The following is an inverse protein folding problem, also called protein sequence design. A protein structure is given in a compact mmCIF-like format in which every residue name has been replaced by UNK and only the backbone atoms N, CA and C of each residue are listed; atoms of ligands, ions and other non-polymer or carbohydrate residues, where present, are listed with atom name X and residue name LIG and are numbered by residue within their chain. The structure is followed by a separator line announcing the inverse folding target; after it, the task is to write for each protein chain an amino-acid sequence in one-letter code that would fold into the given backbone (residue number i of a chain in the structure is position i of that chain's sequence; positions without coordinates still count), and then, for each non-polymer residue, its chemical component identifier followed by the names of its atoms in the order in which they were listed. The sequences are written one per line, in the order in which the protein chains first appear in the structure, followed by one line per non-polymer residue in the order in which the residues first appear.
data_IF_489160137792
#
_entry.id   IF_489160137792
#
_cell.length_a   1.000
_cell.length_b   1.000
_cell.length_c   1.000
_cell.angle_alpha   90.00
_cell.angle_beta   90.00
_cell.angle_gamma   90.00
#
_symmetry.space_group_name_H-M   'P 1'
#
loop_
_entity.id
_entity.type
_entity.pdbx_description
1 polymer ?
#
# COMPACT_ATOMS: atom_id res chain seq x y z
N UNK A 1 -14.45 -9.02 1.90
CA UNK A 1 -14.72 -8.42 3.05
C UNK A 1 -16.17 -8.17 3.13
N UNK A 2 -16.98 -9.12 4.07
CA UNK A 2 -18.27 -8.49 4.35
C UNK A 2 -18.23 -6.83 5.39
N UNK A 3 -18.72 -6.15 4.95
CA UNK A 3 -18.45 -4.76 5.49
C UNK A 3 -18.85 -4.38 6.71
N UNK A 4 -18.37 -3.89 7.38
CA UNK A 4 -18.64 -3.81 8.75
C UNK A 4 -19.63 -2.56 8.96
N UNK A 5 -20.46 -3.09 9.37
CA UNK A 5 -21.93 -2.63 10.01
C UNK A 5 -21.97 -1.30 11.12
N UNK A 6 -21.90 0.25 10.54
CA UNK A 6 -21.58 0.46 11.68
C UNK A 6 -22.80 1.48 11.82
N UNK A 7 -23.11 1.08 13.32
CA UNK A 7 -24.46 1.81 13.74
C UNK A 7 -23.90 3.13 15.22
N UNK A 8 -24.34 4.24 14.70
CA UNK A 8 -24.00 5.70 15.56
C UNK A 8 -25.15 6.08 16.33
N UNK A 9 -25.31 5.36 17.07
CA UNK A 9 -26.63 6.07 18.49
C UNK A 9 -26.37 6.89 19.56
N UNK A 10 -26.72 8.02 19.89
CA UNK A 10 -26.79 8.60 20.77
C UNK A 10 -25.39 9.12 21.17
N UNK A 11 -24.42 9.46 20.30
CA UNK A 11 -22.58 9.44 20.74
C UNK A 11 -21.94 8.48 21.16
N UNK A 12 -22.55 7.07 21.44
CA UNK A 12 -21.86 6.06 20.84
C UNK A 12 -21.21 5.51 19.45
N UNK A 13 -20.47 5.11 19.17
CA UNK A 13 -20.32 4.34 18.20
C UNK A 13 -19.93 2.66 18.44
N UNK A 14 -20.67 1.69 17.86
CA UNK A 14 -20.45 0.55 17.93
C UNK A 14 -20.76 -0.19 16.84
N UNK A 15 -19.73 -1.04 16.42
CA UNK A 15 -19.95 -1.70 14.62
C UNK A 15 -19.53 -3.23 15.14
N UNK A 16 -19.71 -3.91 14.06
CA UNK A 16 -19.62 -5.65 13.92
C UNK A 16 -19.25 -5.76 12.80
N UNK A 17 -17.99 -6.37 12.24
CA UNK A 17 -17.92 -6.91 11.33
C UNK A 17 -17.25 -8.46 11.33
N UNK A 18 -17.15 -9.60 10.26
CA UNK A 18 -16.78 -10.35 10.55
C UNK A 18 -14.86 -10.61 11.52
N UNK A 19 -14.24 -9.31 11.25
CA UNK A 19 -13.12 -9.19 11.68
C UNK A 19 -12.84 -8.28 12.58
N UNK A 20 -13.87 -7.51 12.98
CA UNK A 20 -13.60 -6.23 13.78
C UNK A 20 -14.73 -6.13 14.65
N UNK A 21 -14.77 -5.65 15.69
CA UNK A 21 -15.97 -5.59 17.00
C UNK A 21 -14.99 -4.15 17.27
N UNK A 22 -16.14 -3.15 18.23
CA UNK A 22 -15.83 -2.47 18.96
C UNK A 22 -16.76 -1.15 19.26
N UNK A 23 -16.58 -1.00 20.30
CA UNK A 23 -17.34 0.35 20.99
C UNK A 23 -16.87 1.37 21.54
N UNK A 24 -17.13 2.79 20.99
CA UNK A 24 -16.80 4.00 21.41
C UNK A 24 -17.36 5.14 21.71
N UNK A 25 -17.14 5.90 22.74
CA UNK A 25 -17.90 7.27 23.02
C UNK A 25 -17.32 8.49 22.45
N UNK A 26 -18.08 8.99 21.25
CA UNK A 26 -17.90 10.20 20.86
C UNK A 26 -17.43 11.52 21.55
N UNK A 27 -18.23 11.79 22.98
CA UNK A 27 -17.87 12.75 23.80
C UNK A 27 -16.45 12.50 24.37
N UNK A 28 -15.76 11.63 25.02
CA UNK A 28 -14.52 11.15 25.94
C UNK A 28 -13.42 10.88 24.56
N UNK A 29 -13.76 10.43 22.91
CA UNK A 29 -12.99 10.51 21.88
C UNK A 29 -12.16 8.38 22.50
N UNK A 30 -12.65 8.22 22.84
CA UNK A 30 -12.15 6.67 23.53
C UNK A 30 -12.39 5.29 22.64
N UNK A 31 -12.47 4.64 22.13
CA UNK A 31 -12.81 3.16 21.21
C UNK A 31 -11.65 2.76 21.38
N UNK A 32 -12.41 1.03 21.94
CA UNK A 32 -12.34 -0.03 22.21
C UNK A 32 -12.49 -0.95 21.16
N UNK A 33 -11.81 -1.59 20.76
CA UNK A 33 -11.65 -2.53 19.01
C UNK A 33 -10.88 -3.46 19.45
N UNK A 34 -11.90 -4.48 19.65
CA UNK A 34 -11.42 -5.57 19.40
C UNK A 34 -11.31 -6.85 18.30
N UNK A 35 -9.90 -7.18 17.80
CA UNK A 35 -9.67 -7.78 16.76
C UNK A 35 -10.47 -8.89 16.79
N UNK A 36 -10.70 -10.46 16.05
CA UNK A 36 -10.54 -11.19 15.40
C UNK A 36 -9.42 -12.35 15.40
N UNK A 37 -9.44 -13.13 16.10
CA UNK A 37 -8.12 -13.67 16.67
C UNK A 37 -7.24 -14.34 15.72
N UNK A 38 -8.36 -14.61 14.24
CA UNK A 38 -7.98 -15.19 12.67
C UNK A 38 -7.21 -14.12 11.97
N UNK A 39 -7.10 -13.14 12.42
CA UNK A 39 -6.39 -11.98 11.90
C UNK A 39 -5.07 -11.98 12.27
N UNK A 40 -4.85 -12.92 13.29
CA UNK A 40 -3.22 -12.38 13.55
C UNK A 40 -2.93 -13.31 12.54
N UNK A 41 -3.02 -14.09 12.11
CA UNK A 41 -2.93 -15.29 10.84
C UNK A 41 -2.17 -14.26 9.86
N UNK A 42 -2.81 -13.30 9.55
CA UNK A 42 -2.50 -12.40 8.46
C UNK A 42 -1.02 -11.43 8.49
N UNK A 43 -0.87 -11.00 9.81
CA UNK A 43 0.15 -10.38 10.58
C UNK A 43 1.49 -11.57 10.65
N UNK A 44 1.38 -12.55 10.64
CA UNK A 44 2.38 -13.85 10.93
C UNK A 44 3.20 -14.26 10.36
N UNK A 45 2.36 -14.10 8.84
CA UNK A 45 3.08 -14.01 7.31
C UNK A 45 4.18 -12.66 7.24
N UNK A 46 3.48 -11.94 7.74
CA UNK A 46 4.73 -10.51 7.31
C UNK A 46 3.37 -9.20 7.10
N UNK A 47 3.92 -7.96 7.24
CA UNK A 47 3.51 -6.77 6.85
C UNK A 47 4.23 -6.05 6.58
N UNK A 48 3.74 -5.27 5.78
CA UNK A 48 4.40 -3.80 5.04
C UNK A 48 4.06 -2.81 5.43
N UNK A 49 5.13 -2.18 5.96
CA UNK A 49 5.11 -0.63 6.69
C UNK A 49 4.48 0.45 5.43
N UNK A 50 3.77 1.14 5.66
CA UNK A 50 3.39 2.09 4.40
C UNK A 50 3.22 3.57 5.74
N UNK A 51 4.12 4.36 4.64
CA UNK A 51 4.59 5.78 4.41
C UNK A 51 3.25 6.49 5.03
N UNK A 52 2.31 6.97 5.73
CA UNK A 52 0.99 7.50 5.53
C UNK A 52 1.15 9.48 5.22
N UNK A 53 2.34 9.97 5.67
CA UNK A 53 2.52 11.19 4.89
C UNK A 53 2.66 11.00 3.36
N UNK A 54 3.35 10.03 2.87
CA UNK A 54 3.47 10.42 1.89
C UNK A 54 2.27 9.67 0.60
N UNK A 55 1.35 8.61 1.57
CA UNK A 55 0.14 8.61 1.06
C UNK A 55 -0.71 9.60 0.93
N UNK A 56 -0.54 10.44 2.14
CA UNK A 56 -1.69 11.73 1.48
C UNK A 56 -1.07 12.86 0.55
N UNK A 57 0.19 12.87 0.25
CA UNK A 57 0.07 13.55 -0.75
C UNK A 57 -0.22 13.00 -2.07
N UNK A 58 -0.11 12.25 -1.82
CA UNK A 58 -0.28 11.05 -3.36
C UNK A 58 -2.26 10.86 -3.75
N UNK A 59 -3.04 11.75 -2.55
CA UNK A 59 -4.36 11.66 -2.67
C UNK A 59 -5.03 12.45 -4.45
N UNK A 60 -5.68 11.65 -4.59
CA UNK A 60 -6.48 12.09 -5.91
C UNK A 60 -5.88 11.10 -6.93
N UNK A 61 -4.77 10.47 -6.92
CA UNK A 61 -3.66 9.76 -7.86
C UNK A 61 -3.69 8.54 -7.87
N UNK A 62 -4.59 7.85 -8.20
CA UNK A 62 -4.76 6.50 -7.47
C UNK A 62 -3.53 5.60 -8.40
N UNK A 63 -3.64 5.49 -9.22
CA UNK A 63 -2.31 4.53 -9.76
C UNK A 63 -1.03 4.83 -9.35
N UNK A 64 -0.66 6.34 -8.76
CA UNK A 64 0.48 6.74 -8.02
C UNK A 64 0.04 5.85 -6.56
N UNK A 65 -0.95 5.83 -5.89
CA UNK A 65 -1.36 5.47 -4.97
C UNK A 65 -1.44 3.92 -4.84
N UNK A 66 -1.28 2.87 -5.68
CA UNK A 66 -1.23 1.45 -6.42
C UNK A 66 0.51 1.35 -6.29
N UNK A 67 0.79 2.05 -7.06
CA UNK A 67 2.79 1.65 -7.45
C UNK A 67 2.79 1.73 -6.09
N UNK A 68 2.82 3.30 -5.14
CA UNK A 68 3.40 3.31 -4.14
C UNK A 68 3.19 1.80 -2.97
N UNK A 69 1.91 1.50 -2.89
CA UNK A 69 1.77 0.76 -1.96
C UNK A 69 2.35 -1.19 -2.68
N UNK A 70 2.86 -1.38 -3.98
CA UNK A 70 3.15 -2.13 -4.80
C UNK A 70 4.35 -1.87 -4.29
N UNK A 71 5.50 -0.87 -4.74
CA UNK A 71 6.67 -1.08 -4.57
C UNK A 71 7.30 -0.45 -2.95
N UNK A 72 6.69 -0.46 -2.34
CA UNK A 72 6.97 -0.17 0.01
C UNK A 72 6.32 -1.92 0.04
N UNK A 73 5.88 -2.78 -0.68
CA UNK A 73 5.41 -4.29 -0.01
C UNK A 73 7.04 -5.26 -1.11
N UNK A 74 8.13 -4.44 -1.66
CA UNK A 74 9.05 -4.89 -1.67
C UNK A 74 9.93 -4.64 -1.43
N UNK A 75 11.24 -5.29 -0.29
CA UNK A 75 12.43 -4.74 0.04
C UNK A 75 13.91 -4.59 -1.41
N UNK A 76 13.52 -4.74 -2.12
CA UNK A 76 13.94 -4.86 -3.30
C UNK A 76 13.27 -5.17 -4.63
N UNK A 77 12.80 -4.22 -5.28
CA UNK A 77 11.87 -4.12 -6.29
C UNK A 77 12.13 -4.97 -7.36
N UNK A 78 11.51 -5.70 -8.27
CA UNK A 78 12.13 -6.21 -9.15
C UNK A 78 11.34 -5.48 -10.39
N UNK A 79 11.87 -5.90 -11.31
CA UNK A 79 11.64 -4.67 -13.04
C UNK A 79 10.36 -5.83 -13.07
N UNK A 80 9.11 -4.67 -13.33
CA UNK A 80 7.60 -4.97 -13.65
C UNK A 80 7.54 -4.87 -14.96
N UNK A 81 6.38 -5.48 -15.89
CA UNK A 81 6.23 -4.96 -17.25
C UNK A 81 5.03 -3.64 -17.26
N UNK A 82 4.99 -3.44 -18.40
CA UNK A 82 4.29 -2.03 -18.29
C UNK A 82 2.99 -2.89 -18.55
N UNK A 83 2.21 -3.92 -18.89
CA UNK A 83 0.84 -4.23 -19.10
C UNK A 83 0.92 -5.22 -18.09
N UNK A 84 1.79 -5.68 -17.02
CA UNK A 84 1.28 -6.23 -15.90
C UNK A 84 1.02 -5.24 -14.49
N UNK A 85 1.90 -4.10 -14.71
CA UNK A 85 1.20 -3.04 -14.24
C UNK A 85 -0.33 -2.15 -14.39
N UNK A 86 -0.52 -2.15 -15.63
CA UNK A 86 -1.95 -1.66 -16.37
C UNK A 86 -3.22 -2.75 -15.34
N UNK A 87 -2.88 -4.26 -15.78
CA UNK A 87 -3.78 -5.23 -15.39
C UNK A 87 -4.12 -4.95 -13.80
N UNK A 88 -2.86 -5.44 -13.27
CA UNK A 88 -2.77 -5.31 -11.75
C UNK A 88 -3.23 -3.95 -10.96
N UNK A 89 -2.76 -3.06 -11.41
CA UNK A 89 -3.69 -1.65 -11.17
C UNK A 89 -4.92 -1.13 -11.56
N UNK A 90 -6.10 -2.03 -11.94
CA UNK A 90 -7.10 -2.34 -12.58
C UNK A 90 -7.13 -1.10 -13.43
N UNK A 91 -6.29 -0.59 -14.18
CA UNK A 91 -6.28 0.47 -15.30
C UNK A 91 -7.25 0.28 -16.22
N UNK A 92 -8.47 0.62 -16.59
CA UNK A 92 -9.36 0.71 -17.53
C UNK A 92 -8.99 1.38 -19.09
N UNK A 93 -7.56 1.90 -19.17
CA UNK A 93 -7.08 2.86 -20.08
C UNK A 93 -6.45 1.85 -21.54
N UNK A 94 -7.26 2.31 -22.20
CA UNK A 94 -7.62 1.14 -23.29
C UNK A 94 -6.30 1.55 -24.25
N UNK A 95 -5.74 2.58 -24.16
CA UNK A 95 -4.48 2.92 -25.03
C UNK A 95 -3.15 3.18 -24.55
N UNK A 96 -2.56 1.96 -24.51
CA UNK A 96 -0.87 1.29 -24.76
C UNK A 96 -0.17 2.80 -24.30
N UNK A 97 0.01 3.55 -25.04
CA UNK A 97 0.93 4.77 -25.29
C UNK A 97 -0.11 6.48 -24.43
N UNK A 98 -1.10 5.95 -24.16
CA UNK A 98 -1.42 7.03 -22.36
C UNK A 98 -1.31 6.66 -21.50
N UNK A 99 -1.22 4.80 -21.30
CA UNK A 99 -1.19 4.53 -20.32
C UNK A 99 0.42 4.53 -19.66
N UNK A 100 1.07 4.23 -20.88
CA UNK A 100 2.75 4.66 -20.64
C UNK A 100 2.75 6.46 -19.99
N UNK A 101 2.44 7.21 -20.58
CA UNK A 101 2.33 8.89 -20.01
C UNK A 101 1.95 8.62 -18.69
N UNK A 102 0.89 8.58 -18.47
CA UNK A 102 0.11 8.08 -17.02
C UNK A 102 1.07 7.35 -16.44
N UNK A 103 1.34 6.50 -16.37
CA UNK A 103 2.41 5.08 -15.17
C UNK A 103 3.59 6.83 -15.32
N UNK A 104 4.40 7.12 -16.20
CA UNK A 104 5.69 7.82 -16.20
C UNK A 104 5.17 9.05 -15.26
N UNK A 105 4.32 9.64 -15.47
CA UNK A 105 3.68 10.49 -14.54
C UNK A 105 3.28 10.45 -12.90
N UNK A 106 2.81 9.21 -12.86
CA UNK A 106 2.77 8.59 -11.65
C UNK A 106 4.31 8.21 -10.86
N UNK A 107 5.00 7.59 -11.37
CA UNK A 107 6.50 7.46 -11.41
C UNK A 107 6.97 8.69 -10.52
N UNK A 108 6.75 9.73 -11.50
CA UNK A 108 7.61 10.87 -11.38
C UNK A 108 7.12 11.21 -9.96
N UNK A 109 5.47 11.21 -9.77
CA UNK A 109 5.34 11.98 -8.46
C UNK A 109 5.84 11.21 -7.34
N UNK A 110 5.96 10.07 -7.39
CA UNK A 110 6.98 8.96 -6.19
C UNK A 110 8.29 9.27 -5.97
N UNK A 111 8.86 9.66 -6.88
CA UNK A 111 10.15 10.20 -6.80
C UNK A 111 10.39 11.72 -5.70
N UNK A 112 9.14 12.67 -6.58
CA UNK A 112 8.90 13.70 -6.00
C UNK A 112 8.85 13.44 -4.43
N UNK A 113 7.72 12.85 -4.12
CA UNK A 113 7.79 12.62 -2.84
C UNK A 113 8.80 11.56 -1.69
N UNK A 114 9.91 11.30 -2.46
CA UNK A 114 10.92 10.46 -1.73
C UNK A 114 10.79 9.03 -1.87
N UNK A 115 9.39 8.58 -1.77
CA UNK A 115 8.96 7.21 -2.03
C UNK A 115 10.27 6.64 -2.84
N UNK A 116 10.87 7.05 -3.75
CA UNK A 116 11.39 6.66 -4.89
C UNK A 116 12.48 7.20 -5.24
N UNK A 117 13.89 6.40 -5.31
CA UNK A 117 15.20 7.11 -5.27
C UNK A 117 15.23 7.61 -6.86
N UNK A 118 14.56 6.65 -8.01
CA UNK A 118 14.75 6.77 -9.10
C UNK A 118 13.66 6.28 -10.02
N UNK A 119 13.50 6.03 -11.06
CA UNK A 119 13.06 4.98 -11.95
C UNK A 119 13.52 4.78 -13.22
N UNK A 120 13.43 3.93 -14.40
CA UNK A 120 13.84 3.72 -15.61
C UNK A 120 12.71 2.80 -16.62
N UNK A 121 12.66 2.91 -17.82
CA UNK A 121 12.29 2.27 -18.47
C UNK A 121 13.55 1.42 -19.50
N UNK A 122 13.05 0.17 -18.82
CA UNK A 122 13.91 -1.10 -19.94
C UNK A 122 13.70 -1.84 -20.99
N UNK A 123 13.01 -1.36 -21.77
CA UNK A 123 12.48 -2.22 -22.86
C UNK A 123 11.31 -1.54 -22.61
N UNK A 124 10.16 -3.01 -22.70
CA UNK A 124 8.99 -2.67 -21.91
C UNK A 124 8.79 -3.37 -20.10
N UNK A 125 10.19 -2.70 -19.70
CA UNK A 125 10.04 -2.86 -18.04
C UNK A 125 10.31 -1.73 -17.37
N UNK A 126 9.73 -1.38 -16.10
CA UNK A 126 10.09 -0.38 -15.09
C UNK A 126 10.68 -0.75 -13.88
N UNK A 127 11.97 -0.44 -13.80
CA UNK A 127 12.79 -1.05 -13.26
C UNK A 127 12.65 0.58 -12.07
N UNK A 128 12.71 0.35 -11.18
CA UNK A 128 12.42 1.46 -9.82
C UNK A 128 13.92 1.01 -8.88
N UNK A 129 14.50 2.42 -8.17
CA UNK A 129 15.33 1.88 -7.17
C UNK A 129 14.77 2.70 -5.56
N UNK A 130 14.86 2.23 -4.62
CA UNK A 130 14.48 2.84 -3.09
C UNK A 130 15.01 2.50 -2.31
N UNK A 131 14.77 3.06 -1.55
CA UNK A 131 15.54 2.57 0.03
C UNK A 131 14.82 2.16 0.90
N UNK A 132 15.22 0.35 1.45
CA UNK A 132 14.26 -0.09 1.63
C UNK A 132 14.33 0.71 3.08
N UNK A 133 13.09 0.10 3.89
CA UNK A 133 12.87 0.84 5.17
C UNK A 133 14.12 -0.08 6.56
N UNK A 134 14.13 0.47 7.38
CA UNK A 134 14.70 -0.30 8.99
C UNK A 134 14.80 -1.71 9.03
N UNK A 135 13.00 -2.09 8.62
CA UNK A 135 12.83 -3.09 9.23
C UNK A 135 13.43 -4.17 7.69
N UNK A 136 12.98 -3.60 6.82
CA UNK A 136 13.21 -4.13 5.09
C UNK A 136 14.69 -4.79 5.30
N UNK A 137 15.36 -3.98 6.02
CA UNK A 137 17.13 -3.89 5.79
C UNK A 137 17.43 -5.21 6.78
N UNK A 138 16.86 -4.91 7.75
CA UNK A 138 17.05 -6.34 8.73
C UNK A 138 16.56 -7.88 8.17
N UNK A 139 15.30 -7.76 7.67
CA UNK A 139 14.85 -8.85 6.70
C UNK A 139 16.02 -9.24 5.64
N UNK A 140 16.53 -8.54 3.97
CA UNK A 140 17.88 -8.59 3.73
C UNK A 140 19.02 -9.05 4.60
N UNK A 141 19.38 -8.75 5.28
CA UNK A 141 20.55 -8.82 6.14
C UNK A 141 20.38 -10.79 7.01
N UNK A 142 19.11 -11.00 7.44
CA UNK A 142 18.82 -12.34 7.48
C UNK A 142 19.37 -13.21 7.00
N UNK A 143 18.23 -13.09 5.33
CA UNK A 143 18.44 -13.38 4.09
C UNK A 143 19.82 -13.94 3.92
N UNK A 144 20.65 -12.87 3.63
CA UNK A 144 21.75 -13.21 3.43
C UNK A 144 23.40 -14.14 3.99
N UNK A 145 22.36 -14.06 5.61
CA UNK A 145 23.42 -14.79 6.37
C UNK A 145 22.53 -16.23 6.16
N UNK A 146 21.58 -16.26 5.89
CA UNK A 146 21.09 -17.77 5.83
C UNK A 146 21.16 -18.76 4.74
N UNK A 147 21.80 -18.12 3.46
CA UNK A 147 22.49 -18.80 2.31
C UNK A 147 23.97 -18.99 2.51
#
# INVERSE_FOLDING_TARGET
LAGATIEMKYGSLTFFGALLKGAGDEMTGVYVIELESRLEALYMAGWTQIEWDERVLLRRKPLALWLHGWFCSHAEPFPLGIETIQRLSGSVNAHPGSFKRQLSKALDELVLIGALVSWRLSGHRVCVMRTPTPSQQRHLTKKKRGR
#
